data_IF_529021365529
#
_entry.id   IF_529021365529
#
_cell.length_a   1.000
_cell.length_b   1.000
_cell.length_c   1.000
_cell.angle_alpha   90.00
_cell.angle_beta   90.00
_cell.angle_gamma   90.00
#
_symmetry.space_group_name_H-M   'P 1'
#
loop_
_entity.id
_entity.type
_entity.pdbx_description
1 polymer ?
#
# COMPACT_ATOMS: atom_id res chain seq x y z
N UNK A 1 -20.46 62.45 40.66
CA UNK A 1 -19.65 61.18 41.52
C UNK A 1 -19.64 60.05 40.39
N UNK A 2 -18.42 59.42 40.46
CA UNK A 2 -18.21 58.27 39.36
C UNK A 2 -19.36 56.94 39.32
N UNK A 3 -19.31 56.70 38.16
CA UNK A 3 -19.77 55.32 38.11
C UNK A 3 -18.60 54.64 36.69
N UNK A 4 -17.70 53.73 37.06
CA UNK A 4 -17.03 52.78 36.11
C UNK A 4 -18.19 52.23 35.68
N UNK A 5 -17.61 51.65 34.72
CA UNK A 5 -17.47 49.80 34.71
C UNK A 5 -19.01 49.61 33.90
N UNK A 6 -18.66 49.51 32.12
CA UNK A 6 -19.37 48.67 31.85
C UNK A 6 -18.48 48.21 30.26
N UNK A 7 -17.07 47.85 30.53
CA UNK A 7 -16.50 46.75 29.64
C UNK A 7 -16.53 45.45 30.28
N UNK A 8 -16.96 44.31 29.42
CA UNK A 8 -17.43 43.34 29.77
C UNK A 8 -19.04 42.52 29.19
N UNK A 9 -19.72 42.18 28.64
CA UNK A 9 -19.23 41.39 27.99
C UNK A 9 -18.76 40.72 26.05
N UNK A 10 -17.67 40.86 25.76
CA UNK A 10 -17.64 40.63 24.33
C UNK A 10 -16.93 39.33 24.23
N UNK A 11 -16.82 38.40 25.45
CA UNK A 11 -15.75 37.02 25.73
C UNK A 11 -16.51 36.12 25.36
N UNK A 12 -18.13 36.25 25.56
CA UNK A 12 -19.37 34.71 25.90
C UNK A 12 -19.62 34.13 24.24
N UNK A 13 -19.22 34.66 23.19
CA UNK A 13 -19.85 33.96 21.76
C UNK A 13 -18.81 33.34 21.07
N UNK A 14 -17.72 33.24 21.07
CA UNK A 14 -16.70 32.00 20.55
C UNK A 14 -16.57 30.75 20.87
N UNK A 15 -18.03 30.08 22.30
CA UNK A 15 -18.18 28.92 22.29
C UNK A 15 -19.51 27.62 21.11
N UNK A 16 -19.05 28.50 20.22
CA UNK A 16 -19.68 27.95 18.48
C UNK A 16 -19.18 26.92 18.35
N UNK A 17 -19.79 25.67 18.63
CA UNK A 17 -19.55 24.50 18.04
C UNK A 17 -18.22 23.76 17.26
N UNK A 18 -17.22 23.37 18.20
CA UNK A 18 -16.56 22.38 17.99
C UNK A 18 -17.34 21.26 17.88
N UNK A 19 -18.39 20.79 16.85
CA UNK A 19 -18.69 19.70 16.63
C UNK A 19 -17.71 18.73 15.71
N UNK A 20 -17.06 17.96 16.64
CA UNK A 20 -15.70 16.91 16.12
C UNK A 20 -17.03 15.11 15.41
N UNK A 21 -16.95 15.96 14.35
CA UNK A 21 -17.41 14.54 13.37
C UNK A 21 -16.78 13.20 13.96
N UNK A 22 -17.25 12.32 14.27
CA UNK A 22 -16.85 11.26 14.81
C UNK A 22 -16.81 10.11 13.06
N UNK A 23 -15.56 10.06 12.52
CA UNK A 23 -15.75 9.56 11.34
C UNK A 23 -15.99 8.13 11.51
N UNK A 24 -17.52 8.24 11.36
CA UNK A 24 -17.79 6.71 11.04
C UNK A 24 -17.03 5.74 9.98
N UNK A 25 -16.03 4.72 10.30
CA UNK A 25 -15.52 4.06 9.22
C UNK A 25 -16.22 3.03 8.75
N UNK A 26 -16.30 3.75 7.87
CA UNK A 26 -17.78 3.12 6.35
C UNK A 26 -16.55 1.46 6.15
N UNK A 27 -17.27 0.56 6.81
CA UNK A 27 -16.69 -0.51 6.94
C UNK A 27 -17.17 -1.23 5.72
N UNK A 28 -18.03 -0.05 4.73
CA UNK A 28 -18.87 -0.76 3.68
C UNK A 28 -18.10 -0.60 2.43
N UNK A 29 -16.62 -0.35 2.37
CA UNK A 29 -15.86 -0.91 1.12
C UNK A 29 -15.53 -2.29 1.10
N UNK A 30 -15.62 -3.22 -0.06
CA UNK A 30 -14.78 -4.28 0.34
C UNK A 30 -13.47 -4.28 0.29
N UNK A 31 -12.49 -5.41 0.55
CA UNK A 31 -11.09 -5.48 0.59
C UNK A 31 -10.59 -4.52 -0.48
N UNK A 32 -9.29 -3.71 -0.25
CA UNK A 32 -8.84 -2.98 -1.53
C UNK A 32 -8.17 -4.17 -2.18
N UNK A 33 -7.80 -3.67 -3.27
CA UNK A 33 -7.12 -4.43 -4.35
C UNK A 33 -5.85 -4.91 -4.00
N UNK A 34 -5.41 -6.47 -4.06
CA UNK A 34 -3.74 -6.39 -3.63
C UNK A 34 -3.76 -7.41 -4.86
N UNK A 35 -2.16 -6.87 -5.07
CA UNK A 35 -1.11 -7.65 -5.88
C UNK A 35 -1.01 -9.18 -5.95
N UNK A 36 -1.31 -10.31 -6.43
CA UNK A 36 -1.54 -11.46 -6.50
C UNK A 36 0.15 -11.82 -6.41
N UNK A 37 1.07 -12.55 -6.12
CA UNK A 37 1.91 -13.28 -6.39
C UNK A 37 1.89 -14.37 -7.31
N UNK A 38 3.30 -13.93 -8.25
CA UNK A 38 3.25 -14.68 -9.56
C UNK A 38 3.85 -16.06 -9.01
N UNK A 39 3.45 -17.37 -10.39
CA UNK A 39 3.66 -18.36 -9.98
C UNK A 39 5.13 -19.02 -10.56
N UNK A 40 5.96 -19.23 -9.86
CA UNK A 40 7.11 -19.35 -10.67
C UNK A 40 7.53 -20.64 -10.05
N UNK A 41 8.17 -21.34 -11.22
CA UNK A 41 9.04 -23.05 -10.92
C UNK A 41 10.10 -22.69 -11.50
N UNK A 42 10.80 -22.86 -10.22
CA UNK A 42 12.57 -23.59 -10.26
C UNK A 42 12.94 -25.15 -11.10
N UNK A 43 13.77 -24.93 -11.93
CA UNK A 43 14.11 -26.10 -13.14
C UNK A 43 15.67 -25.65 -13.10
N UNK A 44 16.33 -27.04 -13.22
CA UNK A 44 17.49 -27.47 -13.19
C UNK A 44 17.50 -27.57 -14.28
N UNK A 45 18.96 -26.54 -15.17
CA UNK A 45 19.15 -26.87 -16.24
C UNK A 45 20.52 -27.34 -16.27
N UNK A 46 21.03 -28.89 -16.51
CA UNK A 46 22.08 -29.27 -16.77
C UNK A 46 22.96 -28.67 -17.38
N UNK A 47 24.88 -29.25 -17.30
CA UNK A 47 25.45 -28.64 -18.05
C UNK A 47 25.67 -29.17 -18.95
N UNK A 48 26.14 -28.03 -20.23
CA UNK A 48 26.14 -28.45 -21.59
C UNK A 48 27.29 -27.61 -22.31
N UNK A 49 27.57 -28.32 -23.37
CA UNK A 49 28.36 -28.03 -24.38
C UNK A 49 28.14 -27.56 -25.80
N UNK A 50 28.33 -25.76 -25.91
CA UNK A 50 28.09 -25.67 -26.62
C UNK A 50 28.81 -24.92 -28.02
N UNK A 51 28.76 -24.64 -29.09
CA UNK A 51 29.50 -24.30 -30.59
C UNK A 51 30.96 -25.43 -30.61
N UNK A 52 30.06 -26.38 -30.98
CA UNK A 52 30.81 -27.38 -31.34
C UNK A 52 31.92 -28.04 -30.45
N UNK A 53 32.01 -27.83 -28.83
CA UNK A 53 33.08 -28.01 -27.94
C UNK A 53 33.77 -26.98 -27.69
N UNK A 54 33.38 -25.47 -28.24
CA UNK A 54 34.01 -24.03 -27.76
C UNK A 54 33.69 -23.45 -26.34
N UNK A 55 32.76 -24.26 -25.75
CA UNK A 55 31.89 -23.20 -25.05
C UNK A 55 31.26 -24.27 -23.74
N UNK A 56 31.82 -24.40 -22.70
CA UNK A 56 30.99 -24.95 -21.30
C UNK A 56 30.38 -24.39 -20.81
N UNK A 57 28.77 -24.73 -20.31
CA UNK A 57 27.93 -23.76 -19.68
C UNK A 57 27.78 -25.10 -18.68
N UNK A 58 27.75 -24.28 -17.38
CA UNK A 58 27.59 -25.06 -15.99
C UNK A 58 26.60 -24.93 -15.64
N UNK A 59 25.84 -26.32 -15.27
CA UNK A 59 24.56 -26.16 -14.89
C UNK A 59 24.05 -25.27 -13.65
N UNK A 60 22.81 -25.04 -13.88
CA UNK A 60 22.39 -23.61 -12.68
C UNK A 60 21.04 -23.75 -12.92
N UNK A 61 20.09 -23.47 -11.71
CA UNK A 61 19.06 -23.17 -11.77
C UNK A 61 18.74 -21.64 -12.59
N UNK A 62 17.64 -22.17 -12.84
CA UNK A 62 16.35 -20.94 -13.61
C UNK A 62 15.38 -20.74 -13.16
N UNK A 63 14.76 -19.88 -12.85
CA UNK A 63 13.32 -19.92 -12.32
C UNK A 63 12.53 -19.22 -13.80
N UNK A 64 11.54 -19.70 -14.09
CA UNK A 64 10.23 -19.77 -15.26
C UNK A 64 9.01 -18.92 -14.41
N UNK A 65 8.52 -17.75 -14.90
CA UNK A 65 7.53 -17.34 -14.22
C UNK A 65 6.16 -18.44 -15.34
N UNK A 66 4.96 -18.73 -14.61
CA UNK A 66 4.24 -19.73 -15.26
C UNK A 66 3.14 -19.00 -15.38
N UNK A 67 2.86 -17.72 -14.23
CA UNK A 67 1.85 -17.09 -14.21
C UNK A 67 1.97 -15.25 -13.53
N UNK A 68 2.07 -14.44 -14.61
CA UNK A 68 2.17 -13.62 -14.34
C UNK A 68 1.54 -13.09 -12.59
N UNK A 69 1.81 -12.11 -12.15
CA UNK A 69 1.04 -11.10 -11.14
C UNK A 69 -0.32 -10.55 -11.79
N UNK A 70 -1.01 -10.36 -11.31
CA UNK A 70 -2.35 -9.95 -11.21
C UNK A 70 -3.03 -9.38 -10.08
N UNK A 71 -4.16 -8.01 -10.05
CA UNK A 71 -4.58 -7.79 -8.83
C UNK A 71 -5.88 -8.50 -8.71
N UNK A 72 -5.95 -8.34 -7.52
CA UNK A 72 -7.16 -9.29 -7.15
C UNK A 72 -8.39 -8.44 -7.77
N UNK A 73 -9.70 -9.31 -7.96
CA UNK A 73 -10.86 -9.04 -8.30
C UNK A 73 -11.40 -8.50 -7.00
#
# INVERSE_FOLDING_TARGET
MKRYHLLIPIVCILAGCTSMQKKTSDKSGGEPPKLLKPEVKKIWIPPEIRNGGAEWVEGHYMYRIERETTWSR
#
